data_IF_479620624701
#
_entry.id   IF_479620624701
#
_cell.length_a   1.000
_cell.length_b   1.000
_cell.length_c   1.000
_cell.angle_alpha   90.00
_cell.angle_beta   90.00
_cell.angle_gamma   90.00
#
_symmetry.space_group_name_H-M   'P 1'
#
loop_
_entity.id
_entity.type
_entity.pdbx_description
1 polymer ?
#
# COMPACT_ATOMS: atom_id res chain seq x y z
N UNK A 1 6.03 13.78 -20.25
CA UNK A 1 6.82 12.50 -19.81
C UNK A 1 7.89 12.42 -18.97
N UNK A 2 8.47 13.68 -18.49
CA UNK A 2 9.34 13.49 -17.23
C UNK A 2 8.20 14.18 -16.27
N UNK A 3 7.60 15.30 -16.23
CA UNK A 3 7.11 15.55 -15.26
C UNK A 3 5.99 14.14 -14.01
N UNK A 4 5.13 13.40 -15.27
CA UNK A 4 4.50 12.52 -14.60
C UNK A 4 5.11 11.15 -14.21
N UNK A 5 6.32 10.85 -14.40
CA UNK A 5 7.32 9.74 -13.67
C UNK A 5 7.91 10.38 -12.25
N UNK A 6 7.78 11.83 -12.20
CA UNK A 6 8.24 12.41 -11.09
C UNK A 6 7.18 12.38 -9.91
N UNK A 7 6.00 12.63 -10.39
CA UNK A 7 4.79 12.68 -9.61
C UNK A 7 4.59 10.99 -9.18
N UNK A 8 4.73 10.27 -10.11
CA UNK A 8 4.39 8.67 -9.88
C UNK A 8 5.88 8.27 -8.72
N UNK A 9 7.31 9.03 -8.67
CA UNK A 9 7.51 8.67 -7.75
C UNK A 9 7.39 9.36 -6.41
N UNK A 10 7.02 10.75 -6.17
CA UNK A 10 6.69 11.57 -5.45
C UNK A 10 5.83 10.84 -4.55
N UNK A 11 4.05 10.34 -5.29
CA UNK A 11 3.28 9.35 -4.45
C UNK A 11 3.91 8.08 -4.07
N UNK A 12 4.95 7.29 -4.45
CA UNK A 12 5.21 6.26 -3.71
C UNK A 12 6.23 6.58 -2.41
N UNK A 13 6.68 7.29 -2.26
CA UNK A 13 7.60 7.73 -1.39
C UNK A 13 7.00 8.67 -0.48
N UNK A 14 5.89 9.37 -0.89
CA UNK A 14 4.92 9.62 0.39
C UNK A 14 3.97 8.27 0.91
N UNK A 15 3.61 7.66 -0.08
CA UNK A 15 3.17 6.01 0.65
C UNK A 15 3.44 5.54 1.86
N UNK A 16 4.93 5.30 1.01
CA UNK A 16 5.61 4.60 1.90
C UNK A 16 6.16 5.14 3.26
N UNK A 17 6.42 6.45 3.45
CA UNK A 17 6.62 7.20 4.64
C UNK A 17 5.47 7.03 5.92
N UNK A 18 4.37 7.46 4.97
CA UNK A 18 2.81 7.10 5.50
C UNK A 18 3.24 5.45 6.28
N UNK A 19 3.64 4.83 5.87
CA UNK A 19 3.11 3.45 6.75
C UNK A 19 4.90 3.36 7.44
N UNK A 20 5.42 3.92 6.63
CA UNK A 20 6.89 3.77 7.74
C UNK A 20 6.40 4.39 9.43
N UNK A 21 5.89 5.77 9.11
CA UNK A 21 5.34 6.76 10.10
C UNK A 21 4.65 6.03 10.82
N UNK A 22 3.48 5.26 10.45
CA UNK A 22 2.45 4.58 11.62
C UNK A 22 3.41 3.42 12.37
N UNK A 23 4.06 2.96 11.49
CA UNK A 23 4.81 1.55 12.14
C UNK A 23 5.53 1.93 13.44
N UNK A 24 6.29 3.08 13.52
CA UNK A 24 7.39 3.80 13.97
C UNK A 24 6.60 4.62 15.43
N UNK A 25 5.16 5.47 14.81
CA UNK A 25 4.36 5.44 15.88
C UNK A 25 3.87 4.15 16.58
N UNK A 26 3.16 3.77 16.37
CA UNK A 26 2.45 2.57 17.04
C UNK A 26 3.55 1.92 17.77
N UNK A 27 4.52 1.25 17.00
CA UNK A 27 5.72 0.16 18.04
C UNK A 27 6.46 1.44 19.24
N UNK A 28 6.85 2.35 18.94
CA UNK A 28 7.75 3.00 19.64
C UNK A 28 7.21 3.99 20.90
N UNK A 29 6.16 4.48 20.32
CA UNK A 29 5.45 5.84 21.51
C UNK A 29 4.00 4.86 22.15
N UNK A 30 3.65 4.06 21.71
CA UNK A 30 2.05 2.99 21.94
C UNK A 30 2.89 1.66 22.87
N UNK A 31 3.55 1.03 22.04
CA UNK A 31 3.18 -0.24 22.46
C UNK A 31 4.79 -0.60 23.32
N UNK A 32 5.66 -0.11 22.89
CA UNK A 32 6.95 -0.74 23.69
C UNK A 32 7.10 0.24 25.54
N UNK A 33 6.38 1.44 25.47
CA UNK A 33 5.65 2.20 26.86
C UNK A 33 5.14 0.85 27.71
N UNK A 34 4.20 0.00 26.87
CA UNK A 34 2.82 -0.47 27.63
C UNK A 34 3.65 -2.08 27.68
N UNK A 35 4.92 -2.41 27.10
CA UNK A 35 5.29 -3.79 27.58
C UNK A 35 6.00 -3.57 29.13
N UNK A 36 6.46 -2.72 29.39
CA UNK A 36 6.87 -2.35 30.79
C UNK A 36 5.50 -2.34 31.94
N UNK A 37 4.41 -2.83 31.38
CA UNK A 37 3.02 -2.67 32.59
C UNK A 37 2.78 -4.00 31.76
N UNK A 38 2.61 -4.58 30.91
CA UNK A 38 2.58 -6.33 30.67
C UNK A 38 3.52 -6.57 30.02
N UNK A 39 4.58 -7.10 30.17
CA UNK A 39 5.53 -7.64 29.42
C UNK A 39 5.28 -9.31 27.85
N UNK A 40 3.97 -9.83 28.70
CA UNK A 40 4.17 -10.66 27.93
C UNK A 40 2.95 -10.22 26.75
N UNK A 41 1.91 -9.61 27.19
CA UNK A 41 0.93 -9.28 26.21
C UNK A 41 1.63 -8.51 25.32
N UNK A 42 2.31 -7.25 25.81
CA UNK A 42 3.22 -6.39 24.74
C UNK A 42 4.11 -6.85 23.95
N UNK A 43 4.58 -7.93 24.23
CA UNK A 43 5.78 -8.99 23.77
C UNK A 43 5.05 -9.63 22.09
N UNK A 44 4.10 -10.19 22.76
CA UNK A 44 2.96 -11.00 21.39
C UNK A 44 2.13 -10.06 20.60
N UNK A 45 1.46 -8.26 21.00
CA UNK A 45 1.26 -7.61 20.34
C UNK A 45 2.80 -7.38 19.15
N UNK A 46 3.54 -6.91 19.24
CA UNK A 46 5.13 -6.35 18.91
C UNK A 46 5.15 -7.55 18.36
N UNK A 47 5.39 -8.62 18.00
CA UNK A 47 5.80 -9.44 17.25
C UNK A 47 4.43 -9.69 16.57
N UNK A 48 3.54 -10.05 16.39
CA UNK A 48 2.22 -9.72 15.52
C UNK A 48 2.59 -8.62 14.54
N UNK A 49 2.89 -7.69 15.34
CA UNK A 49 2.77 -6.08 14.55
C UNK A 49 3.97 -6.06 13.41
N UNK A 50 5.04 -6.68 14.01
CA UNK A 50 6.46 -6.31 13.17
C UNK A 50 6.31 -7.80 11.70
N UNK A 51 5.43 -8.86 11.97
CA UNK A 51 5.18 -9.53 11.29
C UNK A 51 4.09 -9.18 9.91
N UNK A 52 3.00 -8.62 10.66
CA UNK A 52 2.15 -7.68 9.64
C UNK A 52 3.43 -6.43 8.81
N UNK A 53 4.18 -5.71 9.71
CA UNK A 53 4.70 -4.91 8.60
C UNK A 53 5.78 -5.31 7.80
N UNK A 54 6.65 -6.68 7.86
CA UNK A 54 7.14 -7.46 7.19
C UNK A 54 6.32 -7.31 5.78
N UNK A 55 5.50 -8.17 5.82
CA UNK A 55 4.24 -8.37 4.87
C UNK A 55 4.27 -7.50 3.99
N UNK A 56 3.66 -6.36 4.77
CA UNK A 56 3.02 -5.17 3.92
C UNK A 56 4.91 -4.69 3.18
N UNK A 57 5.44 -4.62 3.89
CA UNK A 57 7.02 -4.50 3.00
C UNK A 57 7.10 -4.87 1.78
N UNK A 58 7.15 -6.74 2.17
CA UNK A 58 7.05 -7.46 1.17
C UNK A 58 6.29 -7.52 0.08
N UNK A 59 4.89 -7.33 0.49
CA UNK A 59 4.09 -6.87 -1.09
C UNK A 59 4.21 -5.38 -1.46
N UNK A 60 4.30 -4.53 -0.86
CA UNK A 60 4.84 -3.37 -1.44
C UNK A 60 5.92 -3.75 -2.47
N UNK A 61 7.07 -4.51 -2.72
CA UNK A 61 8.04 -4.97 -2.96
C UNK A 61 8.12 -5.58 -4.27
N UNK A 62 7.06 -6.72 -4.03
CA UNK A 62 6.78 -7.65 -4.97
C UNK A 62 6.27 -7.00 -5.71
N UNK A 63 5.41 -6.49 -5.87
CA UNK A 63 3.89 -5.76 -6.75
C UNK A 63 5.00 -4.79 -7.04
N UNK A 64 5.99 -3.94 -6.85
CA UNK A 64 6.76 -2.59 -7.56
C UNK A 64 7.76 -3.46 -9.02
N UNK A 65 8.30 -4.33 -8.17
CA UNK A 65 9.10 -5.35 -8.82
C UNK A 65 8.68 -6.34 -9.84
N UNK A 66 7.50 -6.74 -9.63
CA UNK A 66 6.96 -8.36 -10.62
C UNK A 66 6.38 -7.23 -12.06
N UNK A 67 6.92 -7.79 -12.86
CA UNK A 67 6.11 -7.56 -14.38
C UNK A 67 4.32 -7.29 -14.35
N UNK A 68 3.90 -6.72 -14.48
CA UNK A 68 2.75 -6.86 -14.85
C UNK A 68 2.14 -7.56 -15.46
N UNK A 69 2.93 -7.96 -16.83
CA UNK A 69 2.63 -8.53 -17.46
C UNK A 69 3.08 -8.18 -19.27
N UNK A 70 3.57 -8.69 -20.09
CA UNK A 70 3.86 -8.02 -21.53
C UNK A 70 3.25 -9.00 -22.22
N UNK A 71 2.97 -8.25 -23.67
CA UNK A 71 1.50 -9.08 -24.53
C UNK A 71 3.22 -9.92 -25.57
N UNK A 72 2.97 -11.31 -25.46
CA UNK A 72 3.94 -11.42 -26.44
C UNK A 72 4.20 -11.14 -28.21
N UNK A 73 5.46 -10.74 -28.17
CA UNK A 73 5.78 -10.82 -29.53
C UNK A 73 5.28 -10.76 -30.82
N UNK A 74 4.98 -12.11 -30.84
CA UNK A 74 3.90 -12.60 -32.05
C UNK A 74 2.27 -12.93 -32.03
N UNK A 75 2.05 -12.23 -30.60
CA UNK A 75 0.59 -12.15 -30.49
C UNK A 75 -0.61 -11.89 -31.50
N UNK A 76 -1.32 -12.74 -32.07
CA UNK A 76 -2.89 -12.30 -33.05
C UNK A 76 -1.75 -12.43 -34.54
N UNK A 77 -0.45 -12.43 -34.46
CA UNK A 77 -0.23 -12.49 -36.28
C UNK A 77 -0.21 -13.82 -36.22
N UNK A 78 -0.94 -15.30 -35.62
CA UNK A 78 -1.15 -16.56 -36.91
C UNK A 78 -2.00 -16.31 -37.83
N UNK A 79 -2.07 -16.39 -38.95
CA UNK A 79 -2.52 -16.40 -39.77
C UNK A 79 -3.84 -17.63 -40.02
N UNK A 80 -4.93 -17.45 -39.86
CA UNK A 80 -5.71 -18.04 -39.97
C UNK A 80 -6.92 -18.26 -38.79
N UNK A 81 -6.96 -18.03 -37.81
CA UNK A 81 -7.11 -17.50 -36.73
C UNK A 81 -8.70 -16.87 -37.02
N UNK A 82 -10.14 -17.07 -36.98
CA UNK A 82 -11.30 -16.25 -37.42
C UNK A 82 -11.40 -15.26 -36.24
N UNK A 83 -10.97 -14.89 -34.91
CA UNK A 83 -10.95 -14.15 -33.95
C UNK A 83 -9.76 -13.29 -33.97
N UNK A 84 -8.73 -13.13 -34.98
CA UNK A 84 -7.62 -11.99 -35.46
C UNK A 84 -8.22 -10.87 -36.12
N UNK A 85 -9.51 -11.31 -36.29
CA UNK A 85 -9.99 -9.62 -37.31
C UNK A 85 -10.94 -9.17 -36.30
N UNK A 86 -10.96 -8.99 -35.21
CA UNK A 86 -11.34 -8.45 -33.74
C UNK A 86 -10.63 -8.11 -32.77
N UNK A 87 -9.30 -8.13 -32.99
CA UNK A 87 -8.23 -7.57 -32.06
C UNK A 87 -7.89 -6.73 -32.41
N UNK A 88 -8.34 -5.19 -31.61
CA UNK A 88 -7.30 -4.47 -31.23
C UNK A 88 -5.58 -4.36 -31.07
N UNK A 89 -5.51 -3.08 -32.07
CA UNK A 89 -4.34 -3.15 -31.97
C UNK A 89 -3.51 -1.74 -31.43
N UNK A 90 -2.56 -2.07 -31.44
CA UNK A 90 -1.84 -0.74 -30.11
C UNK A 90 -1.18 0.10 -31.70
N UNK A 91 -0.99 1.11 -32.15
CA UNK A 91 -0.52 1.90 -32.63
C UNK A 91 1.06 2.10 -32.11
N UNK A 92 1.03 2.45 -30.51
CA UNK A 92 2.34 2.92 -30.00
C UNK A 92 3.27 2.07 -29.76
N UNK A 93 2.69 0.80 -29.66
CA UNK A 93 3.57 -1.18 -29.35
C UNK A 93 3.59 -1.65 -30.11
N UNK A 94 3.10 -1.47 -31.53
CA UNK A 94 2.80 -2.15 -32.46
C UNK A 94 2.23 -3.47 -32.14
N UNK A 95 1.66 -3.74 -31.69
CA UNK A 95 1.23 -5.48 -30.83
C UNK A 95 -0.11 -5.56 -31.14
N UNK A 96 -0.62 -6.42 -31.27
CA UNK A 96 -2.29 -6.61 -31.15
C UNK A 96 -2.54 -6.67 -29.60
N UNK A 97 -3.91 -6.56 -29.43
CA UNK A 97 -3.94 -6.42 -28.18
C UNK A 97 -4.94 -7.72 -27.44
N UNK A 98 -4.70 -8.42 -26.98
CA UNK A 98 -5.63 -9.75 -26.30
C UNK A 98 -6.68 -8.90 -25.57
N UNK A 99 -7.78 -9.66 -25.25
CA UNK A 99 -8.62 -9.67 -23.99
C UNK A 99 -8.00 -8.91 -23.03
N UNK A 100 -8.95 -7.74 -22.14
CA UNK A 100 -8.60 -6.90 -21.17
C UNK A 100 -7.04 -6.41 -21.43
N UNK A 101 -5.99 -6.23 -22.36
CA UNK A 101 -4.90 -5.64 -22.39
C UNK A 101 -5.04 -4.09 -22.92
N UNK A 102 -4.56 -3.15 -22.18
CA UNK A 102 -4.55 -1.72 -22.19
C UNK A 102 -3.42 -1.20 -23.09
N UNK A 103 -3.11 -0.05 -23.21
CA UNK A 103 -1.95 0.53 -23.06
C UNK A 103 -1.44 1.48 -22.51
N UNK A 104 -0.70 1.79 -21.57
CA UNK A 104 -0.40 2.45 -20.38
C UNK A 104 0.05 3.25 -21.00
N UNK A 105 -0.16 4.78 -20.61
CA UNK A 105 0.63 5.73 -21.11
C UNK A 105 1.62 6.10 -20.16
N UNK A 106 1.71 5.79 -18.87
CA UNK A 106 2.31 6.19 -18.03
C UNK A 106 3.46 5.05 -17.80
N UNK A 107 3.43 3.91 -17.92
CA UNK A 107 4.10 3.03 -18.22
C UNK A 107 4.71 2.75 -19.93
N UNK A 108 4.08 3.67 -20.64
CA UNK A 108 4.61 3.39 -22.32
C UNK A 108 4.23 1.88 -22.89
N UNK A 109 3.57 1.01 -22.49
CA UNK A 109 3.68 -0.09 -22.72
C UNK A 109 2.21 -0.75 -22.71
N UNK A 110 2.20 -1.65 -23.42
CA UNK A 110 0.84 -2.61 -23.05
C UNK A 110 0.76 -3.40 -22.22
N UNK A 111 -0.12 -3.66 -21.30
CA UNK A 111 -0.18 -4.66 -19.98
C UNK A 111 -1.23 -5.56 -20.28
N UNK A 112 -1.06 -6.50 -20.08
CA UNK A 112 -1.73 -7.81 -19.97
C UNK A 112 -2.82 -7.77 -19.07
N UNK A 113 -4.23 -8.42 -19.28
CA UNK A 113 -4.79 -8.19 -18.23
C UNK A 113 -5.31 -6.94 -17.32
N UNK A 114 -5.34 -6.29 -17.92
CA UNK A 114 -4.32 -4.70 -17.29
C UNK A 114 -5.36 -4.44 -16.46
N UNK A 115 -5.56 -3.94 -14.92
CA UNK A 115 -6.51 -3.32 -14.03
C UNK A 115 -6.03 -1.59 -14.02
N UNK A 116 -5.69 -1.64 -13.44
CA UNK A 116 -5.48 0.38 -13.75
C UNK A 116 -3.73 0.39 -13.54
N UNK A 117 -3.47 1.70 -13.58
CA UNK A 117 -1.74 2.39 -13.03
C UNK A 117 -1.98 2.79 -12.00
N UNK A 118 -1.34 2.26 -11.03
CA UNK A 118 -1.26 2.30 -9.57
C UNK A 118 -0.31 3.51 -9.14
N UNK A 119 -0.45 5.21 -8.90
CA UNK A 119 0.53 5.73 -8.66
C UNK A 119 1.06 5.55 -7.17
N UNK A 120 0.39 4.98 -6.45
CA UNK A 120 1.12 5.30 -4.60
C UNK A 120 2.15 3.72 -5.02
N UNK A 121 2.28 3.02 -6.12
CA UNK A 121 3.32 1.92 -6.59
C UNK A 121 4.19 2.17 -7.51
N UNK A 122 3.73 3.03 -8.40
CA UNK A 122 4.23 3.63 -9.73
C UNK A 122 4.66 2.77 -10.66
N UNK A 123 3.45 1.54 -10.74
CA UNK A 123 3.69 0.40 -11.57
C UNK A 123 1.88 0.16 -11.87
N UNK A 124 1.92 -0.36 -13.49
CA UNK A 124 0.52 -1.16 -13.69
C UNK A 124 0.33 -2.26 -12.29
N UNK A 125 -1.19 -2.29 -12.77
CA UNK A 125 -1.67 -3.72 -12.40
C UNK A 125 -1.95 -4.17 -12.86
N UNK A 126 -1.69 -5.54 -13.14
CA UNK A 126 -1.71 -6.91 -14.47
C UNK A 126 -1.80 -8.53 -14.30
N UNK A 127 -1.42 -9.24 -15.26
CA UNK A 127 -1.74 -10.50 -15.12
C UNK A 127 -0.93 -11.32 -13.71
N UNK A 128 0.37 -11.02 -13.38
CA UNK A 128 1.18 -11.16 -12.71
C UNK A 128 1.56 -10.79 -11.76
N UNK A 129 0.76 -9.51 -11.24
CA UNK A 129 1.51 -8.64 -10.15
C UNK A 129 0.11 -8.10 -9.03
N UNK A 130 -0.84 -8.87 -9.77
CA UNK A 130 -2.52 -8.36 -9.05
C UNK A 130 -2.64 -9.06 -7.84
N UNK A 131 -1.88 -10.43 -7.81
CA UNK A 131 -1.81 -11.75 -6.56
C UNK A 131 -1.33 -10.63 -5.12
N UNK A 132 -0.07 -10.20 -5.64
CA UNK A 132 0.27 -9.46 -5.08
C UNK A 132 -0.36 -7.49 -4.27
N UNK A 133 -0.57 -7.07 -4.98
CA UNK A 133 -1.40 -5.78 -4.97
C UNK A 133 -2.35 -6.47 -3.41
N UNK A 134 -3.61 -7.32 -4.39
CA UNK A 134 -4.38 -7.53 -2.94
C UNK A 134 -4.03 -7.90 -2.06
N UNK A 135 -2.83 -8.89 -2.15
CA UNK A 135 -2.16 -9.17 -0.63
C UNK A 135 -1.60 -7.88 0.21
N UNK A 136 -1.30 -6.66 -0.60
CA UNK A 136 -0.51 -5.60 -0.09
C UNK A 136 -1.70 -4.96 0.72
N UNK A 137 -2.93 -4.73 -0.29
CA UNK A 137 -4.41 -4.19 0.22
C UNK A 137 -4.88 -4.76 1.68
N UNK A 138 -4.96 -6.15 2.06
CA UNK A 138 -5.30 -7.06 2.27
C UNK A 138 -4.40 -6.48 3.90
N UNK A 139 -3.35 -6.64 3.95
CA UNK A 139 -2.66 -6.62 5.06
C UNK A 139 -2.56 -5.43 5.30
N UNK A 140 -2.58 -4.55 4.48
CA UNK A 140 -2.58 -3.02 5.28
C UNK A 140 -4.04 -2.40 5.98
N UNK A 141 -5.11 -3.25 5.23
CA UNK A 141 -6.59 -3.20 5.71
C UNK A 141 -6.61 -3.68 7.72
N UNK A 142 -5.57 -5.30 7.20
CA UNK A 142 -5.91 -5.87 8.58
C UNK A 142 -4.86 -4.80 9.81
N UNK A 143 -3.65 -3.80 8.88
CA UNK A 143 -2.92 -3.11 10.22
C UNK A 143 -3.65 -1.77 10.44
N UNK A 144 -4.48 -1.60 9.67
CA UNK A 144 -5.07 -0.14 9.96
C UNK A 144 -6.34 -0.72 11.58
N UNK A 145 -7.10 -1.69 10.95
CA UNK A 145 -7.87 -2.47 11.93
C UNK A 145 -7.14 -1.96 13.24
N UNK A 146 -5.70 -3.33 12.72
CA UNK A 146 -5.16 -3.35 14.43
C UNK A 146 -4.84 -2.15 15.25
N UNK A 147 -4.54 -1.15 14.26
CA UNK A 147 -3.94 0.19 14.67
C UNK A 147 -5.05 0.72 15.77
N UNK A 148 -6.40 0.89 14.89
CA UNK A 148 -7.52 1.26 15.76
C UNK A 148 -7.80 0.76 17.33
N UNK A 149 -8.14 -0.64 16.66
CA UNK A 149 -8.43 -1.33 18.49
C UNK A 149 -7.77 -1.13 19.01
N UNK A 150 -6.13 -1.67 18.69
CA UNK A 150 -5.21 -1.37 19.93
C UNK A 150 -4.98 -0.31 20.46
N UNK A 151 -5.06 1.35 19.58
CA UNK A 151 -4.78 2.45 20.13
C UNK A 151 -6.20 2.92 20.62
N UNK A 152 -7.11 2.84 20.48
CA UNK A 152 -8.47 3.25 20.92
C UNK A 152 -8.74 3.05 21.82
N UNK A 153 -8.05 2.29 22.79
CA UNK A 153 -8.32 1.92 24.46
C UNK A 153 -7.47 3.31 24.65
N UNK A 154 -6.57 2.99 24.26
CA UNK A 154 -5.06 4.49 24.91
C UNK A 154 -5.83 5.75 24.69
N UNK A 155 -6.23 6.30 23.22
CA UNK A 155 -6.98 7.21 23.29
C UNK A 155 -8.06 7.69 23.98
N UNK A 156 -9.29 6.67 24.40
CA UNK A 156 -10.52 6.88 25.30
C UNK A 156 -9.46 7.06 26.28
N UNK A 157 -8.49 6.21 27.06
CA UNK A 157 -8.44 6.64 28.59
C UNK A 157 -7.72 8.06 28.29
N UNK A 158 -6.83 8.94 27.61
CA UNK A 158 -6.86 10.35 27.16
C UNK A 158 -7.12 11.18 27.44
N UNK A 159 -8.72 10.78 26.29
CA UNK A 159 -9.76 11.86 26.32
C UNK A 159 -10.47 12.21 27.74
N UNK A 160 -11.12 10.48 28.44
CA UNK A 160 -11.86 10.68 29.58
C UNK A 160 -11.03 11.52 30.71
N UNK A 161 -8.95 11.46 30.60
CA UNK A 161 -8.70 11.65 31.33
C UNK A 161 -8.77 13.22 31.54
N UNK A 162 -8.18 13.81 30.01
CA UNK A 162 -8.74 15.70 29.78
C UNK A 162 -10.19 15.90 30.34
N UNK A 163 -10.56 15.00 30.11
CA UNK A 163 -12.69 15.98 30.18
C UNK A 163 -12.70 16.04 32.05
N UNK A 164 -12.14 14.48 32.53
CA UNK A 164 -12.52 14.36 34.46
C UNK A 164 -11.54 15.26 34.76
N UNK A 165 -10.22 15.54 34.95
CA UNK A 165 -9.02 15.99 35.44
C UNK A 165 -8.63 17.13 35.66
N UNK A 166 -9.38 18.33 34.03
CA UNK A 166 -9.03 19.78 33.88
C UNK A 166 -7.68 20.27 33.72
N UNK A 167 -6.86 18.91 33.50
CA UNK A 167 -5.67 19.04 33.42
C UNK A 167 -4.63 18.93 32.24
N UNK A 168 -4.72 20.15 31.42
CA UNK A 168 -4.85 20.27 30.41
C UNK A 168 -2.69 20.45 30.43
N UNK A 169 -2.12 19.22 30.56
CA UNK A 169 -0.57 19.29 30.63
C UNK A 169 -0.18 19.23 29.47
N UNK A 170 0.56 20.42 28.82
CA UNK A 170 0.91 20.51 27.36
C UNK A 170 2.59 19.50 27.46
N UNK A 171 2.11 18.64 27.18
CA UNK A 171 3.77 17.62 26.86
C UNK A 171 3.71 17.28 25.57
N UNK A 172 4.82 17.01 25.05
CA UNK A 172 5.03 16.52 23.77
C UNK A 172 4.39 15.37 23.70
N UNK A 173 4.35 14.12 24.64
CA UNK A 173 3.47 12.97 24.42
C UNK A 173 2.25 13.09 24.18
N UNK A 174 1.39 14.52 24.77
CA UNK A 174 0.01 14.60 24.85
C UNK A 174 0.04 15.21 22.67
N UNK A 175 0.54 15.91 22.44
CA UNK A 175 0.99 16.88 20.99
C UNK A 175 1.09 15.50 20.08
N UNK A 176 1.64 14.42 20.27
CA UNK A 176 2.25 13.23 19.59
C UNK A 176 1.07 12.26 19.25
N UNK A 177 -0.04 12.00 20.63
CA UNK A 177 -1.07 11.50 20.79
C UNK A 177 -2.09 12.11 19.69
N UNK A 178 -2.32 13.61 19.98
CA UNK A 178 -3.33 14.27 19.27
C UNK A 178 -2.74 13.89 17.98
N UNK A 179 -1.36 13.95 17.13
CA UNK A 179 -1.32 14.40 15.71
C UNK A 179 -1.92 13.02 15.27
N UNK A 180 -1.29 12.09 16.24
CA UNK A 180 -2.04 10.59 15.52
C UNK A 180 -3.53 10.54 15.75
N UNK A 181 -4.32 11.07 16.21
CA UNK A 181 -5.84 11.35 16.28
C UNK A 181 -6.36 12.21 14.90
N UNK A 182 -5.47 13.29 14.55
CA UNK A 182 -5.79 13.61 13.91
C UNK A 182 -5.54 13.31 12.14
N UNK A 183 -4.76 12.53 12.11
CA UNK A 183 -4.14 11.74 10.99
C UNK A 183 -5.07 10.12 10.65
N UNK A 184 -6.06 9.88 11.78
CA UNK A 184 -6.43 9.20 11.38
C UNK A 184 -8.01 8.84 12.03
#
# INVERSE_FOLDING_TARGET
MASSRIVGIAFRIIFFTLVCLNYIFTVFYIWVPKTLENPFGGFLFLLYYHILFSLIVWTIYATSKSDPGQVPLYWGFYIGDPDSKRTRYCLMCNVFKPLRCHHCSMCNRCVLNMDHHCPWINSCIGFYNRKFFIQMVFYLIITIISTLIANGYSTYYLIKDIIINRKFEFNLNFMCKLLYILIY
#
